data_IF_792288429970
#
_entry.id   IF_792288429970
#
_cell.length_a   1.000
_cell.length_b   1.000
_cell.length_c   1.000
_cell.angle_alpha   90.00
_cell.angle_beta   90.00
_cell.angle_gamma   90.00
#
_symmetry.space_group_name_H-M   'P 1'
#
loop_
_entity.id
_entity.type
_entity.pdbx_description
1 polymer ?
#
# COMPACT_ATOMS: atom_id res chain seq x y z
N UNK A 1 -6.23 -1.64 13.44
CA UNK A 1 -5.73 -2.49 13.05
C UNK A 1 -6.54 -3.77 13.48
N UNK A 2 -6.87 -5.02 12.40
CA UNK A 2 -6.73 -4.67 11.06
C UNK A 2 -7.52 -3.57 10.65
N UNK A 3 -7.36 -3.12 9.08
CA UNK A 3 -8.08 -2.08 9.03
C UNK A 3 -7.97 -2.67 7.63
N UNK A 4 -9.41 -2.51 6.74
CA UNK A 4 -9.24 -2.82 5.23
C UNK A 4 -8.38 -1.49 4.84
N UNK A 5 -8.09 -1.99 3.21
CA UNK A 5 -7.25 -1.30 2.36
C UNK A 5 -7.36 -1.10 0.85
N UNK A 6 -7.10 -0.87 -0.12
CA UNK A 6 -7.15 -1.03 -1.44
C UNK A 6 -5.33 -1.37 -1.86
N UNK A 7 -4.83 -1.99 -2.99
CA UNK A 7 -3.39 -1.99 -3.11
C UNK A 7 -2.94 -3.52 -2.60
N UNK A 8 -2.85 -4.70 -3.01
CA UNK A 8 -2.97 -5.96 -2.88
C UNK A 8 -2.00 -6.50 -3.27
N UNK A 9 -1.53 -5.92 -4.94
CA UNK A 9 -0.66 -6.66 -5.43
C UNK A 9 0.97 -6.25 -5.64
N UNK A 10 2.07 -6.30 -4.79
CA UNK A 10 3.03 -6.17 -4.80
C UNK A 10 4.16 -6.40 -5.55
N UNK A 11 5.39 -5.40 -5.80
CA UNK A 11 6.51 -5.61 -6.98
C UNK A 11 7.66 -6.47 -6.12
N UNK A 12 8.53 -7.07 -7.04
CA UNK A 12 9.36 -7.40 -6.49
C UNK A 12 10.58 -7.01 -5.36
N UNK A 13 10.61 -5.76 -5.61
CA UNK A 13 11.30 -4.79 -5.29
C UNK A 13 10.96 -4.42 -3.12
N UNK A 14 9.94 -4.98 -2.67
CA UNK A 14 9.47 -4.88 -1.64
C UNK A 14 10.23 -5.78 -0.66
N UNK A 15 10.58 -7.07 -1.77
CA UNK A 15 11.57 -7.69 -0.47
C UNK A 15 12.64 -7.27 0.29
N UNK A 16 12.87 -6.27 -0.78
CA UNK A 16 14.34 -5.10 -0.06
C UNK A 16 13.93 -4.72 1.17
N UNK A 17 13.52 -3.99 0.62
CA UNK A 17 12.44 -3.10 1.61
C UNK A 17 12.28 -3.53 2.89
N UNK A 18 11.46 -5.00 2.68
CA UNK A 18 11.11 -5.79 4.13
C UNK A 18 12.31 -6.22 4.77
N UNK A 19 13.46 -6.85 4.14
CA UNK A 19 14.74 -7.24 4.85
C UNK A 19 15.24 -5.75 5.85
N UNK A 20 15.41 -4.74 5.14
CA UNK A 20 15.91 -3.11 5.37
C UNK A 20 14.86 -2.86 6.83
N UNK A 21 13.87 -3.27 7.14
CA UNK A 21 12.81 -3.11 7.77
C UNK A 21 12.72 -3.81 9.41
N UNK A 22 13.60 -5.18 8.84
CA UNK A 22 13.19 -6.47 9.79
C UNK A 22 11.88 -6.78 9.58
N UNK A 23 10.93 -6.60 8.89
CA UNK A 23 9.38 -7.13 9.24
C UNK A 23 9.40 -8.37 7.84
N UNK A 24 10.74 -8.87 7.08
CA UNK A 24 10.91 -9.73 6.12
C UNK A 24 10.04 -11.31 6.34
N UNK A 25 10.98 -11.23 7.51
CA UNK A 25 10.34 -13.14 8.30
C UNK A 25 9.05 -13.19 8.47
N UNK A 26 8.44 -11.99 9.44
CA UNK A 26 7.03 -12.23 9.67
C UNK A 26 5.82 -12.03 8.64
N UNK A 27 6.23 -11.31 7.61
CA UNK A 27 5.68 -11.42 6.00
C UNK A 27 5.43 -12.64 5.83
N UNK A 28 6.90 -13.04 5.63
CA UNK A 28 7.00 -14.59 5.04
C UNK A 28 6.46 -15.85 5.82
N UNK A 29 6.33 -15.64 7.19
CA UNK A 29 5.96 -16.47 7.98
C UNK A 29 4.13 -16.56 7.83
N UNK A 30 3.42 -15.37 7.28
CA UNK A 30 2.01 -15.30 7.05
C UNK A 30 1.51 -16.39 5.69
N UNK A 31 2.45 -16.71 5.14
CA UNK A 31 1.57 -17.21 3.55
C UNK A 31 1.06 -16.39 2.66
N UNK A 32 1.13 -15.42 2.75
CA UNK A 32 0.40 -14.49 1.42
C UNK A 32 0.91 -15.26 -0.04
N UNK A 33 -0.35 -15.34 -0.85
CA UNK A 33 -0.01 -15.40 -2.02
C UNK A 33 1.11 -15.27 -3.14
N UNK A 34 1.53 -16.45 -3.13
CA UNK A 34 3.42 -15.91 -3.71
C UNK A 34 2.90 -15.58 -5.09
N UNK A 35 3.47 -14.23 -6.00
CA UNK A 35 3.83 -13.74 -6.84
C UNK A 35 4.92 -13.81 -8.03
N UNK A 36 4.86 -14.50 -9.29
CA UNK A 36 5.94 -14.66 -10.43
C UNK A 36 5.78 -13.77 -11.31
N UNK A 37 4.90 -12.53 -11.14
CA UNK A 37 4.76 -11.74 -12.36
C UNK A 37 3.79 -11.07 -12.88
N UNK A 38 2.97 -10.85 -14.13
CA UNK A 38 1.93 -10.43 -14.44
C UNK A 38 1.58 -10.83 -16.19
N UNK A 39 -0.09 -11.07 -16.17
CA UNK A 39 -0.44 -11.18 -17.53
C UNK A 39 -1.36 -9.87 -17.32
N UNK A 40 -0.79 -9.63 -18.81
CA UNK A 40 -1.82 -8.78 -19.96
C UNK A 40 -2.11 -9.14 -20.75
N UNK A 41 -3.25 -8.40 -20.94
CA UNK A 41 -4.14 -8.05 -21.96
C UNK A 41 -4.81 -6.74 -22.62
N UNK A 42 -4.23 -6.15 -23.78
CA UNK A 42 -4.55 -5.05 -24.18
C UNK A 42 -4.69 -4.33 -24.76
N UNK A 43 -6.26 -4.77 -25.79
CA UNK A 43 -7.07 -4.56 -26.89
C UNK A 43 -6.34 -6.34 -27.38
N UNK A 44 -5.77 -5.85 -28.79
CA UNK A 44 -5.08 -7.36 -29.49
C UNK A 44 -4.10 -7.97 -29.15
N UNK A 45 -3.60 -6.57 -28.09
CA UNK A 45 -1.50 -7.37 -27.71
C UNK A 45 -1.88 -8.17 -26.27
N UNK A 46 -1.19 -8.90 -26.66
CA UNK A 46 -0.92 -9.57 -25.00
C UNK A 46 0.69 -10.18 -24.70
N UNK A 47 1.04 -9.53 -23.52
CA UNK A 47 2.47 -9.70 -22.76
C UNK A 47 2.69 -10.55 -21.45
N UNK A 48 3.42 -11.07 -21.32
CA UNK A 48 3.28 -11.45 -19.78
C UNK A 48 5.02 -11.29 -19.21
N UNK A 49 4.45 -10.46 -18.04
CA UNK A 49 6.05 -10.12 -17.61
C UNK A 49 6.59 -11.65 -16.64
N UNK A 50 7.09 -12.29 -17.33
CA UNK A 50 7.19 -13.92 -16.44
C UNK A 50 8.53 -13.59 -15.80
N UNK A 51 8.91 -13.14 -14.66
CA UNK A 51 10.19 -12.42 -13.99
C UNK A 51 11.20 -13.47 -13.97
N UNK A 52 10.96 -14.77 -13.81
CA UNK A 52 12.03 -15.82 -14.07
C UNK A 52 13.03 -15.33 -15.27
N UNK A 53 12.17 -14.99 -16.47
CA UNK A 53 12.87 -14.98 -17.66
C UNK A 53 13.59 -13.28 -18.11
N UNK A 54 12.44 -12.37 -17.05
CA UNK A 54 13.01 -10.93 -17.45
C UNK A 54 13.87 -10.20 -16.60
N UNK A 55 13.94 -10.65 -15.10
CA UNK A 55 14.87 -10.41 -14.20
C UNK A 55 15.71 -10.74 -13.20
N UNK A 56 14.95 -12.09 -12.68
CA UNK A 56 15.86 -13.17 -12.37
C UNK A 56 15.38 -14.38 -12.12
N UNK A 57 15.58 -16.04 -11.87
CA UNK A 57 15.07 -16.99 -11.72
C UNK A 57 14.04 -17.05 -10.66
N UNK A 58 15.00 -16.69 -9.70
CA UNK A 58 14.28 -16.94 -7.91
C UNK A 58 13.66 -15.20 -7.93
N UNK A 59 13.06 -14.45 -8.96
CA UNK A 59 12.30 -13.35 -9.00
C UNK A 59 10.85 -13.12 -8.43
N UNK A 60 10.43 -13.18 -7.34
CA UNK A 60 8.97 -13.23 -6.71
C UNK A 60 8.51 -12.01 -5.91
N UNK A 61 7.68 -11.89 -5.55
CA UNK A 61 6.92 -10.98 -4.49
C UNK A 61 5.73 -11.74 -4.37
N UNK A 62 4.86 -10.96 -3.42
CA UNK A 62 3.47 -11.38 -2.78
C UNK A 62 2.31 -10.46 -3.32
N UNK A 63 0.84 -11.63 -3.18
CA UNK A 63 -0.18 -10.98 -3.46
C UNK A 63 -0.64 -11.22 -1.70
N UNK A 64 -1.40 -9.75 -1.67
CA UNK A 64 -1.25 -9.45 0.12
C UNK A 64 -3.17 -8.97 0.61
N UNK A 65 -3.68 -9.39 1.24
CA UNK A 65 -4.71 -8.70 1.99
C UNK A 65 -4.00 -7.77 3.22
N UNK A 66 -4.66 -6.90 2.72
CA UNK A 66 -3.83 -5.49 2.98
C UNK A 66 -4.11 -5.07 4.83
N UNK A 67 -5.14 -5.35 5.17
CA UNK A 67 -5.51 -5.55 6.24
C UNK A 67 -4.29 -6.02 7.28
N UNK A 68 -4.19 -7.76 7.01
CA UNK A 68 -3.06 -8.23 7.37
C UNK A 68 -1.85 -7.75 7.42
N UNK A 69 -1.48 -7.70 6.11
CA UNK A 69 0.47 -7.27 5.93
C UNK A 69 -0.11 -5.62 6.39
N UNK A 70 -0.26 -4.39 6.58
CA UNK A 70 -0.37 -3.37 7.18
C UNK A 70 0.17 -3.44 8.78
N UNK A 71 -0.86 -4.73 9.35
CA UNK A 71 -0.95 -5.08 10.68
C UNK A 71 0.29 -5.49 11.29
N UNK A 72 0.67 -6.81 10.04
CA UNK A 72 2.05 -7.62 10.40
C UNK A 72 3.14 -6.10 10.66
N UNK A 73 3.13 -5.04 9.60
CA UNK A 73 4.13 -4.39 9.55
C UNK A 73 4.34 -3.20 10.51
N UNK A 74 3.26 -3.20 11.09
CA UNK A 74 2.71 -2.30 12.40
C UNK A 74 3.34 -2.52 13.48
N UNK A 75 2.97 -3.96 13.69
CA UNK A 75 3.18 -4.57 14.83
C UNK A 75 4.74 -5.40 14.86
N UNK A 76 5.57 -5.18 13.86
CA UNK A 76 6.74 -5.24 14.10
C UNK A 76 7.68 -4.16 14.23
N UNK A 77 6.90 -3.00 13.63
CA UNK A 77 7.87 -1.52 14.27
C UNK A 77 7.43 -1.54 15.53
N UNK A 78 6.73 -1.84 16.55
CA UNK A 78 6.18 -1.79 17.82
C UNK A 78 7.08 -2.60 18.61
N UNK A 79 7.54 -3.88 17.88
CA UNK A 79 8.21 -5.04 18.25
C UNK A 79 9.93 -4.40 18.36
N UNK A 80 10.34 -3.77 17.49
CA UNK A 80 11.80 -2.99 17.11
C UNK A 80 11.52 -1.78 17.86
N UNK A 81 10.39 -0.95 18.91
CA UNK A 81 10.14 -0.19 20.19
C UNK A 81 9.69 1.10 19.33
N UNK A 82 9.08 1.26 18.13
CA UNK A 82 8.13 2.30 18.06
C UNK A 82 7.31 2.02 19.12
N UNK A 83 6.45 3.82 19.48
CA UNK A 83 5.33 3.67 20.18
C UNK A 83 4.50 3.74 19.38
N UNK A 84 3.34 2.87 19.10
CA UNK A 84 1.99 3.00 18.24
C UNK A 84 0.87 3.42 19.14
N UNK A 85 0.48 4.30 18.45
CA UNK A 85 -0.68 4.52 18.99
C UNK A 85 -2.50 4.34 18.57
N UNK A 86 -3.07 3.73 17.85
CA UNK A 86 -3.97 3.32 17.35
C UNK A 86 -5.31 3.88 17.77
N UNK A 87 -6.36 4.31 16.72
CA UNK A 87 -7.44 4.86 16.82
C UNK A 87 -7.07 6.26 17.43
N UNK A 88 -6.03 6.42 17.00
CA UNK A 88 -5.43 7.97 17.30
C UNK A 88 -5.55 8.87 15.95
N UNK A 89 -6.45 9.64 15.93
CA UNK A 89 -7.03 10.66 14.42
C UNK A 89 -6.20 11.95 14.65
N UNK A 90 -5.06 12.70 14.24
CA UNK A 90 -4.63 13.72 13.87
C UNK A 90 -5.78 14.56 13.27
N UNK A 91 -5.45 15.92 14.02
CA UNK A 91 -6.67 16.85 14.24
C UNK A 91 -5.82 18.01 13.12
N UNK A 92 -5.01 18.51 13.80
CA UNK A 92 -3.91 19.28 13.44
C UNK A 92 -2.57 19.16 13.28
N UNK A 93 -1.55 19.85 12.46
CA UNK A 93 0.20 19.82 12.71
C UNK A 93 0.11 21.18 13.34
N UNK A 94 0.72 21.27 14.42
CA UNK A 94 1.28 22.99 15.15
C UNK A 94 2.40 23.10 14.15
N UNK A 95 2.55 24.70 14.21
CA UNK A 95 3.93 25.09 13.34
C UNK A 95 4.21 26.05 13.65
N UNK A 96 5.67 26.34 14.18
CA UNK A 96 6.49 27.37 14.49
C UNK A 96 6.29 28.60 13.51
N UNK A 97 6.68 30.15 13.76
CA UNK A 97 6.41 31.30 13.07
C UNK A 97 7.50 31.03 11.27
N UNK A 98 8.39 30.30 12.06
CA UNK A 98 9.15 29.94 10.22
C UNK A 98 8.84 28.37 9.53
N UNK A 99 7.36 28.41 9.75
CA UNK A 99 7.01 26.99 9.08
C UNK A 99 7.18 25.34 9.53
N UNK A 100 7.84 25.05 10.87
CA UNK A 100 8.41 24.20 10.64
C UNK A 100 7.30 23.46 11.89
N UNK A 101 6.90 22.31 11.43
CA UNK A 101 6.58 21.40 12.58
C UNK A 101 6.91 21.31 13.50
N UNK A 102 6.24 21.36 15.02
CA UNK A 102 6.47 21.29 16.30
C UNK A 102 5.50 20.35 17.14
N UNK A 103 4.12 20.06 16.77
CA UNK A 103 3.37 19.49 17.62
C UNK A 103 2.25 18.66 16.65
N UNK A 104 1.69 17.76 17.21
CA UNK A 104 0.69 17.25 16.46
C UNK A 104 -0.77 17.47 17.75
N UNK A 105 -1.97 17.99 17.10
CA UNK A 105 -3.06 17.53 18.29
C UNK A 105 -4.02 16.40 17.50
N UNK A 106 -4.58 15.62 18.27
CA UNK A 106 -4.43 14.59 18.49
C UNK A 106 -6.00 14.15 19.42
N UNK A 107 -6.93 12.95 18.66
CA UNK A 107 -7.89 12.69 19.57
C UNK A 107 -8.03 11.33 19.32
N UNK A 108 -8.50 10.49 20.55
CA UNK A 108 -8.54 9.04 20.49
C UNK A 108 -10.14 8.43 19.59
N UNK A 109 -10.46 7.48 19.37
CA UNK A 109 -11.38 6.76 19.06
C UNK A 109 -12.73 6.39 20.17
N UNK A 110 -13.62 7.66 19.71
CA UNK A 110 -14.35 7.60 21.00
C UNK A 110 -14.72 8.68 22.19
N UNK A 111 -13.16 9.73 21.70
CA UNK A 111 -13.28 10.83 22.73
C UNK A 111 -13.19 11.97 22.08
N UNK A 112 -13.59 13.04 22.98
CA UNK A 112 -13.47 14.17 22.07
C UNK A 112 -12.32 15.10 22.63
N UNK A 113 -11.66 14.14 23.90
CA UNK A 113 -10.54 15.10 24.40
C UNK A 113 -9.43 15.60 23.75
N UNK A 114 -8.85 16.53 22.92
CA UNK A 114 -7.79 17.18 22.68
C UNK A 114 -6.45 16.66 22.94
N UNK A 115 -5.22 16.02 22.64
CA UNK A 115 -4.23 15.44 23.14
C UNK A 115 -2.99 16.25 21.94
N UNK A 116 -2.04 16.28 22.66
CA UNK A 116 -0.97 17.41 21.82
C UNK A 116 0.83 16.73 22.59
N UNK A 117 1.01 16.34 21.13
CA UNK A 117 2.53 15.62 21.44
C UNK A 117 3.22 16.53 20.44
N UNK A 118 4.67 17.29 21.23
CA UNK A 118 5.67 17.43 20.64
C UNK A 118 6.57 16.67 19.97
N UNK A 119 7.46 16.84 18.94
CA UNK A 119 8.45 16.12 18.19
C UNK A 119 9.55 17.10 17.36
N UNK A 120 10.41 16.59 17.59
CA UNK A 120 11.35 17.04 16.36
C UNK A 120 11.76 16.83 14.75
N UNK A 121 10.99 15.96 14.31
CA UNK A 121 10.88 15.67 13.25
C UNK A 121 9.07 15.21 13.20
N UNK A 122 8.73 15.44 11.86
CA UNK A 122 7.84 15.09 11.11
C UNK A 122 7.71 14.09 9.88
N UNK A 123 7.29 12.90 9.65
CA UNK A 123 6.74 12.28 8.64
C UNK A 123 5.47 11.82 8.26
N UNK A 124 4.91 12.64 7.30
CA UNK A 124 3.72 12.36 7.01
C UNK A 124 3.49 11.09 5.66
N UNK A 125 2.97 9.81 6.75
CA UNK A 125 2.48 8.60 6.16
C UNK A 125 0.72 8.50 6.42
N UNK A 126 -0.19 9.73 5.61
CA UNK A 126 -1.12 9.58 6.07
C UNK A 126 -1.86 8.95 4.89
N UNK A 127 -0.97 8.68 3.53
CA UNK A 127 -1.68 8.27 2.27
C UNK A 127 -2.24 9.23 2.04
N UNK A 128 -3.80 9.05 1.25
CA UNK A 128 -4.25 9.84 0.44
C UNK A 128 -4.85 11.17 1.02
N UNK A 129 -5.02 11.09 2.60
CA UNK A 129 -4.84 12.32 3.22
C UNK A 129 -4.10 13.17 3.10
N UNK A 130 -2.86 13.07 3.20
CA UNK A 130 -1.86 14.15 2.40
C UNK A 130 -1.98 15.40 3.26
N UNK A 131 -1.84 15.45 4.99
CA UNK A 131 -1.91 16.30 6.04
C UNK A 131 -0.70 17.68 5.63
N UNK A 132 0.15 17.20 5.59
CA UNK A 132 0.92 18.33 4.86
C UNK A 132 1.11 18.76 3.71
N UNK A 133 0.43 18.13 2.33
CA UNK A 133 0.45 18.15 1.69
C UNK A 133 -0.89 19.48 1.25
N UNK A 134 -1.76 18.96 1.79
CA UNK A 134 -3.11 19.82 2.20
C UNK A 134 -2.52 21.47 2.83
N UNK A 135 -2.17 21.39 4.38
CA UNK A 135 -1.60 22.47 4.96
C UNK A 135 0.03 23.52 3.57
N UNK A 136 0.73 22.84 3.05
CA UNK A 136 1.31 23.41 2.07
C UNK A 136 0.77 23.84 0.65
N UNK A 137 -0.76 23.34 0.69
CA UNK A 137 -1.23 23.63 -0.92
C UNK A 137 -0.33 22.69 -2.34
N UNK A 138 0.21 21.71 -1.78
CA UNK A 138 1.33 21.30 -2.50
C UNK A 138 0.82 20.15 -3.91
N UNK A 139 -0.94 19.91 -3.48
CA UNK A 139 -1.32 18.86 -3.38
C UNK A 139 -1.60 19.01 -5.39
N UNK A 140 -1.28 18.64 -6.18
CA UNK A 140 -1.45 18.73 -7.94
C UNK A 140 -2.32 17.89 -8.44
N UNK A 141 -3.55 17.77 -9.32
CA UNK A 141 -4.21 17.08 -10.00
C UNK A 141 -3.23 16.39 -11.45
N UNK A 142 -3.28 15.52 -11.94
CA UNK A 142 -2.47 15.01 -12.95
C UNK A 142 -3.95 14.98 -14.18
N UNK A 143 -3.71 15.70 -15.04
CA UNK A 143 -5.20 15.49 -15.72
C UNK A 143 -4.95 14.43 -16.85
N UNK A 144 -3.64 13.92 -16.57
CA UNK A 144 -4.26 12.44 -18.01
C UNK A 144 -4.29 11.29 -16.85
N UNK A 145 -4.58 11.61 -15.64
CA UNK A 145 -5.12 10.36 -14.66
C UNK A 145 -6.28 10.70 -13.82
N UNK A 146 -7.23 11.16 -14.54
CA UNK A 146 -8.42 11.23 -13.85
C UNK A 146 -9.62 10.52 -14.08
N UNK A 147 -8.74 9.27 -13.51
CA UNK A 147 -9.58 7.61 -13.49
C UNK A 147 -10.35 7.78 -12.08
N UNK A 148 -11.62 7.00 -12.13
CA UNK A 148 -11.99 5.70 -11.02
C UNK A 148 -11.73 4.45 -10.94
N UNK A 149 -11.24 3.54 -10.02
CA UNK A 149 -11.51 2.11 -9.35
C UNK A 149 -13.02 1.98 -8.69
N UNK A 150 -13.17 0.69 -8.79
CA UNK A 150 -14.58 -0.04 -8.45
C UNK A 150 -13.78 -1.61 -8.70
N UNK A 151 -14.14 -1.99 -7.39
CA UNK A 151 -13.54 -3.11 -6.89
C UNK A 151 -14.23 -3.86 -5.89
N UNK A 152 -14.54 -5.23 -5.99
CA UNK A 152 -14.94 -6.17 -4.83
C UNK A 152 -14.21 -7.05 -4.77
N UNK A 153 -14.75 -8.37 -4.19
CA UNK A 153 -13.94 -9.48 -3.36
C UNK A 153 -14.80 -10.70 -4.27
N UNK A 154 -14.25 -11.94 -4.85
CA UNK A 154 -14.96 -12.66 -5.80
C UNK A 154 -14.40 -14.33 -5.31
N UNK A 155 -15.30 -15.23 -4.94
CA UNK A 155 -14.60 -16.57 -4.77
C UNK A 155 -14.99 -17.70 -5.84
N UNK A 156 -14.05 -18.31 -6.21
CA UNK A 156 -14.01 -19.51 -7.89
C UNK A 156 -13.31 -18.44 -9.17
N UNK A 157 -13.04 -17.14 -8.81
CA UNK A 157 -12.19 -17.05 -9.72
C UNK A 157 -11.13 -17.48 -10.31
N UNK A 158 -10.78 -17.52 -11.50
CA UNK A 158 -9.10 -18.18 -12.20
C UNK A 158 -8.43 -16.67 -12.52
N UNK A 159 -7.30 -16.83 -12.60
CA UNK A 159 -6.57 -16.09 -13.99
C UNK A 159 -6.46 -17.22 -15.11
N UNK A 160 -6.19 -16.29 -15.89
CA UNK A 160 -6.02 -16.44 -17.32
C UNK A 160 -4.88 -18.02 -17.48
N UNK A 161 -5.13 -19.34 -18.22
CA UNK A 161 -4.44 -20.40 -17.94
C UNK A 161 -2.41 -19.72 -18.28
N UNK A 162 -2.04 -19.23 -18.91
CA UNK A 162 -0.28 -18.97 -19.52
C UNK A 162 -0.18 -17.61 -18.16
N UNK A 163 -1.62 -17.23 -17.29
CA UNK A 163 -0.46 -16.33 -15.95
C UNK A 163 0.72 -17.43 -15.34
N UNK A 164 1.61 -16.78 -15.00
CA UNK A 164 2.68 -16.73 -14.49
C UNK A 164 2.03 -17.07 -12.95
N UNK A 165 2.75 -17.83 -11.88
CA UNK A 165 2.20 -18.28 -10.59
C UNK A 165 2.20 -17.31 -9.90
N UNK A 166 0.85 -17.13 -9.29
CA UNK A 166 -0.23 -16.13 -8.45
C UNK A 166 0.15 -14.65 -9.04
N UNK A 167 0.56 -15.01 -10.76
CA UNK A 167 0.25 -13.32 -11.16
C UNK A 167 -1.03 -12.23 -10.90
N UNK A 168 -0.68 -11.29 -11.28
CA UNK A 168 -1.82 -9.80 -11.32
C UNK A 168 -2.00 -10.11 -12.96
N UNK A 169 -3.43 -10.22 -13.00
CA UNK A 169 -3.90 -10.28 -14.42
C UNK A 169 -4.75 -8.79 -15.01
N UNK A 170 -3.91 -8.24 -15.81
CA UNK A 170 -4.60 -6.53 -16.06
C UNK A 170 -5.24 -6.76 -17.45
N UNK A 171 -6.66 -6.36 -17.49
CA UNK A 171 -7.04 -6.88 -18.69
C UNK A 171 -8.09 -5.33 -19.20
N UNK A 172 -7.61 -4.84 -20.38
CA UNK A 172 -8.33 -4.04 -20.68
C UNK A 172 -9.70 -4.15 -21.30
N UNK A 173 -10.22 -2.84 -21.29
CA UNK A 173 -11.46 -2.97 -21.71
C UNK A 173 -11.74 -2.27 -23.77
N UNK A 174 -12.52 -2.57 -24.54
CA UNK A 174 -12.87 -1.69 -25.70
C UNK A 174 -12.99 -0.53 -25.33
N UNK A 175 -13.53 0.17 -24.37
CA UNK A 175 -13.65 1.42 -24.35
C UNK A 175 -12.68 2.14 -23.62
N UNK A 176 -11.61 1.56 -23.57
CA UNK A 176 -10.76 2.32 -22.85
C UNK A 176 -10.14 2.63 -21.43
N UNK A 177 -10.90 1.47 -20.64
CA UNK A 177 -10.70 1.10 -19.26
C UNK A 177 -9.56 -0.13 -19.12
N UNK A 178 -9.89 -0.70 -18.21
CA UNK A 178 -8.90 -1.94 -17.60
C UNK A 178 -9.58 -2.97 -16.13
N UNK A 179 -9.29 -3.66 -16.29
CA UNK A 179 -9.55 -4.30 -15.02
C UNK A 179 -8.52 -5.12 -14.19
N UNK A 180 -8.39 -5.52 -12.97
CA UNK A 180 -7.14 -6.50 -12.59
C UNK A 180 -8.30 -7.56 -11.72
N UNK A 181 -7.12 -8.34 -11.61
CA UNK A 181 -7.24 -9.70 -11.05
C UNK A 181 -6.56 -10.01 -10.57
N UNK A 182 -6.19 -9.97 -9.11
CA UNK A 182 -5.48 -10.38 -8.35
C UNK A 182 -5.98 -11.87 -7.32
N UNK A 183 -5.00 -13.09 -6.99
CA UNK A 183 -5.73 -13.72 -6.37
C UNK A 183 -5.41 -13.41 -5.10
#
# INVERSE_FOLDING_TARGET
>A
FPRYHIGESLLASVLSTLRLSGAYDKVAAHGFQVKRGGYFQWQDDTWLLNWAALVDAEAWSWQVDRAEFDEILLRNAADQGAEVVEGATVKRVVFADDDRPTAVEWVLAGEDALRTTEFDFLVDASGRAGLLAKHFQMRRVHNGFRNIGIWSYWTGARLHPDSPEGAINVVSTPEGGWFWIIP
#
